data_IF_934103745881
#
_entry.id   IF_934103745881
#
_cell.length_a   1.000
_cell.length_b   1.000
_cell.length_c   1.000
_cell.angle_alpha   90.00
_cell.angle_beta   90.00
_cell.angle_gamma   90.00
#
_symmetry.space_group_name_H-M   'P 1'
#
loop_
_entity.id
_entity.type
_entity.pdbx_description
1 polymer ?
#
# COMPACT_ATOMS: atom_id res chain seq x y z
N UNK A 1 -3.38 5.46 -1.32
CA UNK A 1 -2.69 3.98 -1.65
C UNK A 1 -3.11 2.98 -0.47
N UNK A 2 -3.13 1.82 -0.27
CA UNK A 2 -3.40 1.15 0.51
C UNK A 2 -2.60 -0.50 0.49
N UNK A 3 -2.72 -1.12 1.15
CA UNK A 3 -1.82 -2.13 2.05
C UNK A 3 -2.20 -3.57 1.16
N UNK A 4 -2.04 -4.38 0.38
CA UNK A 4 -3.47 -5.51 0.06
C UNK A 4 -2.04 -6.97 0.39
N UNK A 5 -3.03 -7.43 1.12
CA UNK A 5 -2.75 -8.50 1.18
C UNK A 5 -2.99 -9.79 0.34
N UNK A 6 -2.42 -10.70 0.29
CA UNK A 6 -2.51 -12.36 -0.32
C UNK A 6 -1.78 -13.52 0.13
N UNK A 7 -2.70 -14.66 0.32
CA UNK A 7 -2.31 -15.89 1.18
C UNK A 7 -2.07 -16.65 -0.03
N UNK A 8 -0.75 -17.84 -0.07
CA UNK A 8 -0.44 -18.93 -0.82
C UNK A 8 0.02 -19.77 -0.07
N UNK A 9 -0.19 -20.85 -0.55
CA UNK A 9 0.27 -22.40 0.37
C UNK A 9 1.53 -22.48 -0.99
N UNK A 10 2.68 -22.95 -0.25
CA UNK A 10 4.22 -23.28 -0.71
C UNK A 10 4.74 -24.42 0.15
N UNK A 11 5.10 -25.11 -0.62
CA UNK A 11 6.17 -26.18 0.12
C UNK A 11 5.52 -26.82 1.71
N UNK A 12 3.99 -27.03 1.34
CA UNK A 12 3.26 -27.25 3.00
C UNK A 12 2.80 -25.76 3.82
N UNK A 13 3.32 -25.13 3.34
CA UNK A 13 2.90 -23.82 4.40
C UNK A 13 2.25 -22.60 3.79
N UNK A 14 1.50 -21.95 4.83
CA UNK A 14 0.37 -21.11 3.93
C UNK A 14 1.62 -19.90 4.29
N UNK A 15 1.64 -19.21 3.12
CA UNK A 15 2.65 -17.35 3.40
C UNK A 15 1.52 -16.49 2.62
N UNK A 16 2.01 -15.22 3.62
CA UNK A 16 0.98 -14.19 3.83
C UNK A 16 1.99 -13.05 2.57
N UNK A 17 1.99 -12.67 1.64
CA UNK A 17 2.53 -11.90 0.45
C UNK A 17 1.40 -10.32 0.69
N UNK A 18 2.35 -9.06 0.50
CA UNK A 18 2.04 -7.84 0.63
C UNK A 18 2.76 -7.12 -0.67
N UNK A 19 1.33 -6.22 -0.86
CA UNK A 19 1.63 -5.34 -1.83
C UNK A 19 1.20 -3.89 -1.53
N UNK A 20 2.19 -2.85 -2.00
CA UNK A 20 0.94 -1.33 -1.97
C UNK A 20 0.15 -0.94 -3.70
N UNK A 21 -1.00 -0.66 -3.01
CA UNK A 21 -1.84 -0.63 -4.17
C UNK A 21 -2.10 0.92 -4.44
N UNK A 22 -2.83 1.14 -5.21
CA UNK A 22 -3.32 2.29 -5.63
C UNK A 22 -5.03 2.33 -6.33
N UNK A 23 -5.46 3.23 -6.44
CA UNK A 23 -6.79 3.25 -6.98
C UNK A 23 -6.68 4.31 -8.28
N UNK A 24 -6.99 3.59 -9.38
CA UNK A 24 -6.54 4.61 -10.76
C UNK A 24 -7.97 4.88 -11.47
N UNK A 25 -8.59 5.92 -11.28
CA UNK A 25 -10.16 6.14 -12.51
C UNK A 25 -9.39 5.88 -13.79
N UNK A 26 -10.46 5.61 -14.60
CA UNK A 26 -10.29 4.98 -15.95
C UNK A 26 -11.14 5.82 -16.59
N UNK A 27 -11.40 5.26 -17.85
CA UNK A 27 -12.47 6.17 -18.88
C UNK A 27 -13.91 5.53 -18.33
N UNK A 28 -14.83 6.10 -18.72
CA UNK A 28 -16.61 5.38 -18.12
C UNK A 28 -16.57 5.00 -16.82
N UNK A 29 -15.73 6.53 -16.07
CA UNK A 29 -16.45 6.41 -14.30
C UNK A 29 -15.86 5.17 -13.17
N UNK A 30 -14.90 4.21 -14.18
CA UNK A 30 -14.58 3.43 -13.35
C UNK A 30 -13.11 3.23 -12.93
N UNK A 31 -12.90 2.40 -11.54
CA UNK A 31 -11.62 2.53 -10.81
C UNK A 31 -11.05 0.94 -11.24
N UNK A 32 -9.46 1.14 -11.06
CA UNK A 32 -9.02 0.25 -11.24
C UNK A 32 -8.00 0.13 -9.86
N UNK A 33 -7.64 -1.17 -9.37
CA UNK A 33 -6.30 -1.07 -8.88
C UNK A 33 -5.25 -1.63 -9.36
N UNK A 34 -4.31 -1.06 -8.94
CA UNK A 34 -2.86 -1.13 -9.95
C UNK A 34 -1.70 -1.39 -8.99
N UNK A 35 -1.00 -2.59 -8.64
CA UNK A 35 0.15 -2.38 -7.82
C UNK A 35 1.19 -1.87 -8.32
N UNK A 36 1.67 -1.31 -7.00
CA UNK A 36 2.88 -0.10 -7.01
C UNK A 36 4.07 -0.64 -6.96
N UNK A 37 3.83 -1.62 -5.95
CA UNK A 37 5.11 -2.27 -5.05
C UNK A 37 4.41 -3.30 -4.66
N UNK A 38 5.69 -4.35 -5.13
CA UNK A 38 5.38 -5.85 -4.70
C UNK A 38 6.56 -5.95 -3.23
N UNK A 39 6.55 -6.01 -2.29
CA UNK A 39 6.83 -6.68 -0.48
C UNK A 39 6.88 -7.50 -0.24
N UNK A 40 6.48 -8.80 -1.05
CA UNK A 40 6.75 -10.00 -0.38
C UNK A 40 6.30 -10.19 1.00
N UNK A 41 6.82 -11.13 1.13
CA UNK A 41 7.06 -11.34 2.33
C UNK A 41 7.30 -10.54 3.77
N UNK A 42 6.73 -9.69 4.78
CA UNK A 42 7.32 -8.92 5.75
C UNK A 42 6.72 -9.35 6.97
N UNK A 43 7.07 -9.00 8.06
CA UNK A 43 6.94 -9.07 9.44
C UNK A 43 5.73 -7.87 9.82
N UNK A 44 5.59 -8.28 11.10
CA UNK A 44 3.94 -7.52 11.20
C UNK A 44 4.41 -6.17 11.50
N UNK A 45 5.34 -6.26 12.14
CA UNK A 45 5.93 -4.94 12.37
C UNK A 45 6.40 -3.92 11.55
N UNK A 46 6.81 -4.49 10.05
CA UNK A 46 6.84 -3.73 8.99
C UNK A 46 5.79 -3.92 8.41
N UNK A 47 4.76 -4.68 8.71
CA UNK A 47 3.29 -4.35 8.22
C UNK A 47 2.44 -3.17 8.64
N UNK A 48 2.88 -3.17 9.90
CA UNK A 48 2.36 -1.65 10.64
C UNK A 48 2.57 -0.62 10.72
N UNK A 49 3.83 -0.53 10.33
CA UNK A 49 4.94 0.79 9.69
C UNK A 49 3.94 0.92 7.91
N UNK A 50 4.09 0.15 7.49
CA UNK A 50 3.63 0.83 6.47
C UNK A 50 1.53 0.77 6.20
N UNK A 51 1.23 0.42 7.25
CA UNK A 51 0.04 0.93 7.31
C UNK A 51 0.05 2.38 7.94
N UNK A 52 0.40 2.65 9.08
CA UNK A 52 0.51 3.85 9.03
C UNK A 52 1.10 5.07 8.00
N UNK A 53 2.60 4.41 7.53
CA UNK A 53 2.90 5.31 6.24
C UNK A 53 1.72 5.61 5.20
N UNK A 54 1.18 4.81 5.16
CA UNK A 54 -0.27 4.80 4.12
C UNK A 54 -1.98 5.00 4.40
N UNK A 55 -1.64 5.56 5.89
CA UNK A 55 -2.74 6.33 6.44
C UNK A 55 -2.26 7.49 7.02
N UNK A 56 -1.41 8.34 7.06
CA UNK A 56 -1.43 10.00 6.89
C UNK A 56 -2.05 10.47 5.20
N UNK A 57 -3.12 10.51 5.66
CA UNK A 57 -4.42 10.99 4.11
C UNK A 57 -4.95 12.62 5.24
N UNK A 58 -4.33 13.27 4.06
CA UNK A 58 -4.35 14.71 4.57
C UNK A 58 -6.25 15.22 5.45
N UNK A 59 -5.93 15.85 6.48
CA UNK A 59 -7.53 16.11 7.34
C UNK A 59 -8.00 17.81 6.57
N UNK A 60 -7.39 18.26 5.92
CA UNK A 60 -7.82 19.29 5.15
C UNK A 60 -8.54 19.70 3.87
N UNK A 61 -8.19 18.09 3.02
CA UNK A 61 -8.58 18.31 1.75
C UNK A 61 -9.70 17.27 1.61
N UNK A 62 -9.97 15.78 2.61
CA UNK A 62 -10.64 14.87 2.58
C UNK A 62 -10.19 14.37 1.51
N UNK A 63 -8.99 13.88 0.98
CA UNK A 63 -8.18 13.65 0.34
C UNK A 63 -7.06 12.90 0.53
N UNK A 64 -6.39 11.01 0.22
CA UNK A 64 -5.20 10.51 0.86
C UNK A 64 -4.35 11.61 -0.35
N UNK A 65 -3.30 12.36 0.13
CA UNK A 65 -2.10 12.36 -0.51
C UNK A 65 -0.55 11.72 0.12
N UNK A 66 -0.05 11.41 -0.58
CA UNK A 66 1.51 10.95 -0.30
C UNK A 66 2.61 11.97 -0.04
N UNK A 67 2.46 12.21 1.00
CA UNK A 67 3.51 13.10 1.48
C UNK A 67 5.11 12.22 1.54
N UNK A 68 5.97 12.82 0.90
CA UNK A 68 7.61 12.44 0.87
C UNK A 68 8.21 12.34 2.20
N UNK A 69 8.62 11.33 2.49
CA UNK A 69 8.99 11.24 4.36
C UNK A 69 10.41 11.51 4.71
N UNK A 70 11.34 11.92 3.38
CA UNK A 70 12.68 12.48 3.52
C UNK A 70 12.86 13.56 3.29
N UNK A 71 13.30 14.67 4.14
CA UNK A 71 13.43 16.16 4.01
C UNK A 71 14.63 15.69 2.92
N UNK A 72 14.17 16.70 2.16
CA UNK A 72 15.29 17.21 1.27
C UNK A 72 16.38 18.29 1.57
N UNK A 73 17.16 17.30 2.21
CA UNK A 73 18.53 18.60 2.77
C UNK A 73 18.75 19.42 1.38
N UNK A 74 18.68 20.46 1.49
CA UNK A 74 19.16 21.85 0.96
C UNK A 74 20.03 22.58 2.10
#
# INVERSE_FOLDING_TARGET
>A
MFLRSYKRKKNGKWHKYFSVVENRRVANGKAVQRTVLYLGEITSSQEDTWRKTLEVFDQDTGKTQQKLLFADEA
#
